data_IF_346215175970
#
_entry.id   IF_346215175970
#
_cell.length_a   1.000
_cell.length_b   1.000
_cell.length_c   1.000
_cell.angle_alpha   90.00
_cell.angle_beta   90.00
_cell.angle_gamma   90.00
#
_symmetry.space_group_name_H-M   'P 1'
#
loop_
_entity.id
_entity.type
_entity.pdbx_description
1 polymer ?
#
# COMPACT_ATOMS: atom_id res chain seq x y z
N UNK A 1 3.25 -12.41 0.23
CA UNK A 1 2.35 -12.87 -0.86
C UNK A 1 2.53 -13.37 -1.90
N UNK A 2 2.64 -14.15 -2.67
CA UNK A 2 2.40 -15.29 -3.96
C UNK A 2 1.57 -14.12 -4.76
N UNK A 3 1.67 -14.11 -5.51
CA UNK A 3 0.62 -14.15 -6.72
C UNK A 3 1.28 -14.46 -8.20
N UNK A 4 0.47 -14.89 -8.46
CA UNK A 4 0.10 -15.07 -10.43
C UNK A 4 -0.69 -14.44 -11.10
N UNK A 5 -0.56 -15.01 -12.87
CA UNK A 5 -1.75 -13.90 -13.79
C UNK A 5 -3.24 -13.94 -13.24
N UNK A 6 -3.79 -14.93 -12.26
CA UNK A 6 -5.52 -15.44 -12.05
C UNK A 6 -5.54 -15.16 -10.60
N UNK A 7 -4.34 -15.12 -9.52
CA UNK A 7 -4.44 -15.47 -8.29
C UNK A 7 -3.19 -14.99 -7.16
N UNK A 8 -3.63 -14.58 -5.98
CA UNK A 8 -3.05 -14.46 -5.15
C UNK A 8 -2.92 -15.03 -3.45
N UNK A 9 -2.32 -15.40 -2.53
CA UNK A 9 -2.64 -16.01 -1.42
C UNK A 9 -1.40 -15.59 -0.77
N UNK A 10 -2.03 -15.74 0.51
CA UNK A 10 -0.57 -15.75 1.92
C UNK A 10 0.34 -17.07 2.14
N UNK A 11 1.70 -16.92 2.29
CA UNK A 11 2.26 -18.28 2.23
C UNK A 11 3.34 -17.62 3.99
N UNK A 12 3.21 -18.59 4.81
CA UNK A 12 3.73 -18.01 6.24
C UNK A 12 3.80 -19.87 6.95
N UNK A 13 4.69 -20.22 7.53
CA UNK A 13 5.15 -21.69 8.25
C UNK A 13 4.42 -22.57 7.50
N UNK A 14 5.11 -22.68 5.98
CA UNK A 14 4.37 -23.98 5.17
C UNK A 14 2.45 -23.66 5.24
N UNK A 15 2.06 -22.30 5.55
CA UNK A 15 0.62 -22.78 5.42
C UNK A 15 -0.06 -21.54 4.07
N UNK A 16 -1.31 -21.77 3.25
CA UNK A 16 -1.35 -21.03 2.58
C UNK A 16 -3.29 -20.66 2.85
N UNK A 17 -3.27 -19.23 3.01
CA UNK A 17 -3.92 -18.73 3.48
C UNK A 17 -4.68 -17.60 2.90
N UNK A 18 -6.20 -17.28 2.41
CA UNK A 18 -6.48 -15.86 1.63
C UNK A 18 -6.20 -15.99 0.60
N UNK A 19 -6.49 -17.17 0.06
CA UNK A 19 -6.79 -17.19 -1.77
C UNK A 19 -7.96 -16.00 -2.18
N UNK A 20 -7.13 -15.48 -2.79
CA UNK A 20 -7.76 -13.74 -3.64
C UNK A 20 -7.77 -14.34 -5.04
N UNK A 21 -8.74 -13.80 -5.69
CA UNK A 21 -8.97 -14.00 -7.25
C UNK A 21 -8.72 -12.82 -7.81
N UNK A 22 -8.01 -12.70 -8.82
CA UNK A 22 -7.37 -11.56 -9.34
C UNK A 22 -5.86 -11.51 -9.23
N UNK A 23 -5.03 -11.73 -10.19
CA UNK A 23 -3.88 -11.69 -9.86
C UNK A 23 -2.98 -11.00 -10.69
N UNK A 24 -2.32 -10.70 -11.27
CA UNK A 24 -1.02 -9.74 -11.96
C UNK A 24 -0.46 -9.59 -13.48
N UNK A 25 -0.52 -8.47 -14.14
CA UNK A 25 -0.62 -8.45 -15.87
C UNK A 25 1.35 -7.47 -16.15
N UNK A 26 1.92 -7.74 -17.24
CA UNK A 26 2.96 -6.99 -17.60
C UNK A 26 2.73 -5.18 -17.52
N UNK A 27 2.57 -4.85 -16.35
CA UNK A 27 2.08 -3.29 -16.34
C UNK A 27 1.57 -3.22 -15.08
N UNK A 28 1.22 -4.41 -14.13
CA UNK A 28 1.23 -4.11 -12.86
C UNK A 28 1.70 -3.74 -11.87
N UNK A 29 0.87 -3.06 -11.13
CA UNK A 29 1.41 -2.09 -9.65
C UNK A 29 1.78 -3.08 -8.51
N UNK A 30 2.25 -3.46 -8.04
CA UNK A 30 2.23 -3.74 -6.58
C UNK A 30 2.49 -3.56 -5.83
N UNK A 31 1.19 -2.59 -4.71
CA UNK A 31 1.65 -1.85 -3.47
C UNK A 31 2.01 -2.61 -2.22
N UNK A 32 2.55 -2.54 -1.25
CA UNK A 32 3.06 -2.95 -0.07
C UNK A 32 2.96 -2.10 1.46
N UNK A 33 2.12 -1.99 2.22
CA UNK A 33 1.72 -1.23 2.91
C UNK A 33 2.37 -2.20 4.37
N UNK A 34 3.13 -1.59 5.02
CA UNK A 34 3.87 -2.22 6.52
C UNK A 34 3.35 -1.15 7.35
N UNK A 35 2.36 -1.21 7.96
CA UNK A 35 1.71 -0.21 8.88
C UNK A 35 2.41 -0.78 10.47
N UNK A 36 3.18 -0.15 10.49
CA UNK A 36 3.77 -0.64 12.51
C UNK A 36 3.45 0.33 13.72
N UNK A 37 2.27 1.09 13.30
CA UNK A 37 1.13 1.44 14.16
C UNK A 37 0.09 0.38 14.53
N UNK A 38 -0.58 0.35 13.80
CA UNK A 38 -1.49 -1.17 13.62
C UNK A 38 -0.73 -2.46 13.59
N UNK A 39 0.44 -2.59 13.32
CA UNK A 39 0.99 -4.15 13.17
C UNK A 39 0.41 -4.51 12.77
N UNK A 40 0.20 -3.91 10.93
CA UNK A 40 -0.17 -5.37 9.98
C UNK A 40 0.27 -5.03 9.06
N UNK A 41 0.29 -6.16 8.14
CA UNK A 41 1.05 -5.64 6.30
C UNK A 41 -0.42 -6.21 5.57
N UNK A 42 -0.14 -5.29 4.54
CA UNK A 42 -1.28 -5.47 3.28
C UNK A 42 -0.63 -5.11 2.43
N UNK A 43 -1.39 -6.12 0.59
CA UNK A 43 -1.03 -6.04 -0.27
C UNK A 43 -1.88 -5.29 -0.80
N UNK A 44 -1.81 -4.81 -2.05
CA UNK A 44 -2.16 -4.00 -3.50
C UNK A 44 -2.17 -4.22 -4.39
N UNK A 45 -2.72 -4.59 -5.78
CA UNK A 45 -3.01 -4.63 -6.91
C UNK A 45 -3.31 -3.40 -7.72
N UNK A 46 -2.81 -2.40 -8.46
CA UNK A 46 -3.47 -1.02 -9.16
C UNK A 46 -4.49 -0.37 -7.90
N UNK A 47 -3.59 0.13 -6.69
CA UNK A 47 -3.87 0.65 -5.91
C UNK A 47 -5.66 0.04 -5.42
N UNK A 48 -5.99 -0.99 -5.33
CA UNK A 48 -7.10 -1.76 -5.42
C UNK A 48 -6.48 -2.95 -3.72
N UNK A 49 -7.25 -3.03 -2.89
CA UNK A 49 -6.59 -4.12 -1.76
C UNK A 49 -6.99 -5.65 -2.58
N UNK A 50 -5.37 -5.94 -2.62
CA UNK A 50 -5.40 -7.35 -2.71
C UNK A 50 -5.56 -8.56 -1.67
N UNK A 51 -6.71 -8.93 -1.29
CA UNK A 51 -7.41 -9.85 -0.24
C UNK A 51 -7.81 -8.95 1.04
N UNK A 52 -7.69 -9.74 2.12
CA UNK A 52 -7.64 -9.31 3.52
C UNK A 52 -6.32 -8.72 4.00
N UNK A 53 -6.50 -8.30 5.10
CA UNK A 53 -5.03 -8.09 5.87
C UNK A 53 -4.49 -9.18 6.03
N UNK A 54 -2.76 -9.39 5.52
CA UNK A 54 -2.42 -10.50 5.36
C UNK A 54 -1.98 -10.78 6.44
N UNK A 55 -0.90 -10.41 7.55
CA UNK A 55 -0.34 -10.19 9.11
C UNK A 55 -0.96 -9.46 9.94
N UNK A 56 -1.10 -9.65 11.01
CA UNK A 56 -1.02 -8.81 12.44
C UNK A 56 -0.09 -8.77 13.36
N UNK A 57 -0.24 -8.41 14.72
CA UNK A 57 0.41 -8.55 15.34
C UNK A 57 2.66 -8.59 15.61
N UNK A 58 2.23 -7.92 14.10
CA UNK A 58 4.32 -7.85 13.66
C UNK A 58 4.65 -7.22 14.71
N UNK A 59 6.25 -7.56 15.18
CA UNK A 59 7.19 -7.01 15.97
C UNK A 59 8.47 -7.25 15.44
N UNK A 60 9.53 -6.27 15.69
CA UNK A 60 10.36 -6.47 15.40
C UNK A 60 11.00 -5.74 13.97
N UNK A 61 12.23 -6.02 13.11
CA UNK A 61 12.84 -5.05 12.27
C UNK A 61 12.42 -5.79 11.01
N UNK A 62 11.75 -5.08 9.70
CA UNK A 62 11.67 -5.83 8.62
C UNK A 62 12.38 -5.24 7.76
N UNK A 63 12.38 -5.97 6.46
CA UNK A 63 13.35 -5.86 5.25
C UNK A 63 12.14 -6.20 4.27
N UNK A 64 12.03 -4.94 3.17
CA UNK A 64 11.42 -5.41 1.94
C UNK A 64 11.99 -6.94 1.41
N UNK A 65 11.27 -7.74 0.79
CA UNK A 65 11.70 -8.68 -0.09
C UNK A 65 11.21 -9.48 -0.89
N UNK A 66 11.81 -9.42 -2.12
CA UNK A 66 11.09 -9.94 -3.47
C UNK A 66 11.86 -11.22 -3.89
N UNK A 67 10.56 -12.15 -4.47
CA UNK A 67 11.82 -13.16 -4.99
C UNK A 67 10.82 -13.63 -6.47
N UNK A 68 11.60 -13.47 -7.60
CA UNK A 68 10.91 -13.36 -9.06
C UNK A 68 11.33 -14.68 -9.77
N UNK A 69 10.11 -15.18 -11.33
CA UNK A 69 10.90 -16.30 -11.37
C UNK A 69 11.71 -15.38 -12.69
N UNK A 70 12.44 -16.50 -13.42
CA UNK A 70 13.10 -16.20 -15.05
C UNK A 70 12.14 -15.17 -15.25
N UNK A 71 11.43 -15.10 -15.94
CA UNK A 71 10.79 -14.48 -17.19
C UNK A 71 10.04 -13.34 -16.51
N UNK A 72 9.96 -12.52 -14.63
CA UNK A 72 9.90 -11.47 -14.43
C UNK A 72 10.85 -10.39 -14.05
N UNK A 73 10.29 -9.53 -14.47
CA UNK A 73 10.96 -7.92 -14.23
C UNK A 73 10.14 -7.26 -13.50
N UNK A 74 10.81 -6.68 -12.61
CA UNK A 74 10.06 -5.45 -11.40
C UNK A 74 11.25 -4.49 -11.76
N UNK A 75 10.43 -3.69 -11.13
CA UNK A 75 11.08 -2.05 -10.62
C UNK A 75 10.73 -1.71 -9.12
N UNK A 76 11.33 -1.43 -8.56
CA UNK A 76 10.93 -1.13 -7.15
C UNK A 76 11.43 0.42 -6.72
N UNK A 77 9.87 0.74 -6.78
CA UNK A 77 9.78 2.49 -6.43
C UNK A 77 9.12 2.48 -4.76
N UNK A 78 10.86 3.30 -4.51
CA UNK A 78 10.41 3.57 -2.62
C UNK A 78 10.06 4.78 -1.94
N UNK A 79 10.34 5.17 -1.20
CA UNK A 79 9.65 6.70 -0.69
C UNK A 79 8.92 7.12 -1.04
N UNK A 80 7.55 6.13 -1.22
CA UNK A 80 5.83 6.50 -1.38
C UNK A 80 5.63 6.85 -0.19
N UNK A 81 4.92 8.43 0.10
CA UNK A 81 3.56 8.57 0.89
C UNK A 81 2.80 7.18 1.43
N UNK A 82 2.33 7.11 2.48
CA UNK A 82 1.31 5.84 2.89
C UNK A 82 -0.08 6.04 1.98
N UNK A 83 -0.67 5.21 1.41
CA UNK A 83 -1.77 5.28 0.97
C UNK A 83 -2.63 6.03 2.02
N UNK A 84 -3.26 7.43 1.68
CA UNK A 84 -4.29 8.20 2.81
C UNK A 84 -5.95 6.99 2.56
N UNK A 85 -6.39 6.57 4.33
CA UNK A 85 -7.23 5.95 4.75
C UNK A 85 -8.57 6.36 3.84
N UNK A 86 -9.27 6.21 2.67
CA UNK A 86 -10.33 7.28 2.64
C UNK A 86 -11.03 7.04 3.73
N UNK A 87 -10.64 7.56 5.03
CA UNK A 87 -11.09 7.82 6.21
C UNK A 87 -10.12 8.79 6.96
N UNK A 88 -10.43 9.70 6.95
CA UNK A 88 -10.08 10.94 7.97
C UNK A 88 -9.79 12.06 7.16
N UNK A 89 -10.78 13.15 7.20
CA UNK A 89 -10.71 14.84 7.48
C UNK A 89 -10.40 15.36 5.78
N UNK A 90 -11.77 16.23 5.37
CA UNK A 90 -12.15 16.83 4.86
C UNK A 90 -11.48 18.38 5.60
N UNK A 91 -11.08 17.92 7.13
CA UNK A 91 -10.68 19.02 7.72
C UNK A 91 -9.13 19.78 7.42
N UNK A 92 -8.46 18.70 7.49
CA UNK A 92 -7.50 19.33 6.89
C UNK A 92 -6.82 20.37 5.68
N UNK A 93 -7.88 20.04 4.78
CA UNK A 93 -8.55 21.44 3.57
C UNK A 93 -8.60 22.45 4.26
N UNK A 94 -9.17 22.94 5.19
CA UNK A 94 -9.73 24.33 5.87
C UNK A 94 -8.44 25.22 6.24
N UNK A 95 -7.35 24.41 7.12
CA UNK A 95 -6.24 25.42 7.65
C UNK A 95 -5.45 25.95 6.15
N UNK A 96 -5.54 25.33 5.24
CA UNK A 96 -4.22 26.06 3.95
C UNK A 96 -4.82 26.85 3.28
N UNK A 97 -6.49 26.55 3.34
CA UNK A 97 -7.04 27.91 2.43
C UNK A 97 -7.06 28.88 3.20
N UNK A 98 -7.57 28.72 4.39
CA UNK A 98 -7.73 30.15 5.66
C UNK A 98 -6.55 30.98 5.29
N UNK A 99 -5.15 30.28 5.21
CA UNK A 99 -3.88 31.23 4.89
C UNK A 99 -3.60 31.58 3.76
N UNK A 100 -4.56 31.43 2.52
CA UNK A 100 -4.48 31.81 1.22
C UNK A 100 -5.32 33.08 1.42
N UNK A 101 -6.09 32.93 2.28
CA UNK A 101 -7.52 34.00 1.98
C UNK A 101 -6.88 35.00 2.55
N UNK A 102 -6.01 35.28 3.45
CA UNK A 102 -5.14 36.31 4.33
C UNK A 102 -4.32 37.16 3.74
N UNK A 103 -3.60 36.26 2.42
CA UNK A 103 -2.43 37.52 2.08
C UNK A 103 -2.74 38.42 0.60
N UNK A 104 -3.99 38.61 0.64
CA UNK A 104 -4.93 39.38 -0.86
C UNK A 104 -5.37 40.58 -0.58
N UNK A 105 -4.75 41.64 0.58
CA UNK A 105 -5.47 42.51 0.82
C UNK A 105 -4.07 43.40 1.76
N UNK A 106 -3.92 44.61 1.21
CA UNK A 106 -3.32 45.95 1.29
C UNK A 106 -1.78 45.55 0.39
N UNK A 107 -1.58 46.95 -0.30
CA UNK A 107 -2.24 47.98 -0.20
C UNK A 107 -1.83 48.99 -2.03
N UNK A 108 -1.79 50.12 -2.11
CA UNK A 108 -2.80 51.24 -2.33
C UNK A 108 -2.47 50.80 -3.90
#
# INVERSE_FOLDING_TARGET
MYIDHQRSWFLHADCHENRTDGGIEVGSVVGILLDLEQHQLSFFVNDERQGPIAFTDLHGVFFPAFSVNRNVQITVQTALEPPVSANLDMESCKDSLSQLSLSTTLSP
#
